data_IF_354184441109
#
_entry.id   IF_354184441109
#
_cell.length_a   1.000
_cell.length_b   1.000
_cell.length_c   1.000
_cell.angle_alpha   90.00
_cell.angle_beta   90.00
_cell.angle_gamma   90.00
#
_symmetry.space_group_name_H-M   'P 1'
#
loop_
_entity.id
_entity.type
_entity.pdbx_description
1 polymer ?
#
# COMPACT_ATOMS: atom_id res chain seq x y z
N UNK A 1 -2.39 -6.71 -14.62
CA UNK A 1 -1.58 -5.89 -13.46
C UNK A 1 -0.62 -5.58 -13.50
N UNK A 2 -0.54 -4.18 -12.74
CA UNK A 2 0.02 -2.99 -13.28
C UNK A 2 1.44 -2.89 -12.95
N UNK A 3 1.98 -4.07 -13.52
CA UNK A 3 3.83 -3.80 -14.38
C UNK A 3 4.31 -3.06 -13.55
N UNK A 4 5.81 -2.59 -13.58
CA UNK A 4 6.88 -2.11 -12.86
C UNK A 4 6.22 -0.97 -11.53
N UNK A 5 5.21 -0.31 -12.55
CA UNK A 5 4.92 1.03 -11.64
C UNK A 5 4.26 0.91 -10.25
N UNK A 6 3.32 -0.36 -10.79
CA UNK A 6 1.98 -0.92 -9.45
C UNK A 6 3.07 -1.22 -8.95
N UNK A 7 4.17 -2.52 -9.16
CA UNK A 7 5.49 -2.73 -7.91
C UNK A 7 6.39 -1.67 -7.35
N UNK A 8 6.10 -0.41 -7.83
CA UNK A 8 7.04 0.40 -6.99
C UNK A 8 5.95 1.30 -6.25
N UNK A 9 4.57 1.38 -6.17
CA UNK A 9 3.60 2.04 -5.57
C UNK A 9 3.32 0.86 -4.50
N UNK A 10 3.37 -0.12 -4.69
CA UNK A 10 3.63 -1.15 -3.50
C UNK A 10 4.47 -1.41 -2.51
N UNK A 11 5.97 -1.33 -3.27
CA UNK A 11 6.93 -0.90 -2.51
C UNK A 11 7.04 0.09 -1.40
N UNK A 12 6.59 1.24 -2.08
CA UNK A 12 6.34 2.56 -1.12
C UNK A 12 5.26 2.76 -0.39
N UNK A 13 4.32 1.78 -0.58
CA UNK A 13 3.18 1.85 0.65
C UNK A 13 3.91 0.65 2.05
N UNK A 14 4.48 -0.35 1.68
CA UNK A 14 5.19 -1.29 2.39
C UNK A 14 6.04 -0.23 3.29
N UNK A 15 7.20 0.59 2.71
CA UNK A 15 8.42 0.95 3.07
C UNK A 15 7.46 2.40 3.93
N UNK A 16 7.05 2.80 3.62
CA UNK A 16 6.23 3.82 4.36
C UNK A 16 5.18 3.32 5.89
N UNK A 17 5.38 1.94 5.80
CA UNK A 17 4.38 1.20 7.08
C UNK A 17 2.97 1.87 6.53
N UNK A 18 2.40 2.34 5.81
CA UNK A 18 1.09 2.46 5.48
C UNK A 18 0.17 1.31 5.47
N UNK A 19 1.09 0.15 4.36
CA UNK A 19 -0.17 -0.95 4.76
C UNK A 19 1.22 -2.33 5.12
N UNK A 20 0.29 -3.37 5.64
CA UNK A 20 1.30 -4.95 6.27
C UNK A 20 1.10 -6.24 4.84
N UNK A 21 1.92 -6.99 4.89
CA UNK A 21 1.35 -7.92 4.41
C UNK A 21 0.65 -9.01 5.24
N UNK A 22 -0.74 -9.41 5.52
CA UNK A 22 -1.23 -10.53 6.16
C UNK A 22 -0.25 -11.85 6.32
N UNK A 23 -0.02 -12.68 7.33
CA UNK A 23 1.01 -14.08 7.17
C UNK A 23 0.08 -15.08 6.80
N UNK A 24 -1.10 -15.08 6.40
CA UNK A 24 -1.34 -16.26 6.15
C UNK A 24 -2.44 -16.06 4.59
N UNK A 25 -1.87 -14.79 4.62
CA UNK A 25 -2.93 -14.40 2.92
C UNK A 25 -2.00 -13.68 1.72
N UNK A 26 -2.58 -13.45 0.89
CA UNK A 26 -1.75 -12.43 -0.41
C UNK A 26 -2.28 -10.82 0.00
N UNK A 27 -3.34 -10.75 1.14
CA UNK A 27 -3.81 -9.75 1.91
C UNK A 27 -2.83 -8.36 1.82
N UNK A 28 -3.31 -7.63 1.59
CA UNK A 28 -2.00 -6.43 1.88
C UNK A 28 -3.39 -5.18 2.45
N UNK A 29 -3.07 -5.56 4.17
CA UNK A 29 -4.50 -4.74 4.78
C UNK A 29 -3.63 -3.33 5.12
N UNK A 30 -4.31 -2.09 4.72
CA UNK A 30 -3.32 -0.94 5.20
C UNK A 30 -4.17 -0.58 6.77
N UNK A 31 -3.25 0.21 7.40
CA UNK A 31 -3.54 0.99 8.57
C UNK A 31 -4.65 1.98 8.39
N UNK A 32 -5.46 2.53 9.48
CA UNK A 32 -6.21 3.99 9.49
C UNK A 32 -5.34 4.92 8.68
N UNK A 33 -4.32 4.95 9.76
CA UNK A 33 -3.09 6.50 8.91
C UNK A 33 -2.54 5.98 7.52
N UNK A 34 -2.41 4.91 7.57
CA UNK A 34 -2.01 4.26 6.08
C UNK A 34 -3.04 4.48 5.06
N UNK A 35 -4.03 4.21 5.15
CA UNK A 35 -4.98 4.51 4.01
C UNK A 35 -5.56 5.80 4.15
N UNK A 36 -5.26 6.75 4.71
CA UNK A 36 -5.44 8.34 4.99
C UNK A 36 -4.25 8.81 3.89
N UNK A 37 -2.94 8.68 4.71
CA UNK A 37 -1.98 8.62 3.56
C UNK A 37 -2.00 8.43 2.02
N UNK A 38 -2.44 7.30 2.06
CA UNK A 38 -2.96 6.61 0.53
C UNK A 38 -3.82 7.20 -0.47
N UNK A 39 -4.86 7.78 0.02
CA UNK A 39 -5.90 8.86 -0.26
C UNK A 39 -5.47 9.96 -0.51
N UNK A 40 -4.45 10.77 0.10
CA UNK A 40 -3.79 12.09 -0.04
C UNK A 40 -3.05 12.35 -1.44
N UNK A 41 -2.59 10.82 -1.32
CA UNK A 41 -1.25 11.24 -2.08
C UNK A 41 -1.80 10.51 -3.94
N UNK A 42 -2.32 9.64 -3.93
CA UNK A 42 -2.83 9.02 -5.29
C UNK A 42 -4.93 8.84 -5.43
N UNK A 43 -4.92 9.33 -5.04
CA UNK A 43 -7.19 9.67 -5.01
C UNK A 43 -7.46 11.06 -4.76
N UNK A 44 -6.47 12.12 -4.51
CA UNK A 44 -7.13 13.64 -4.78
C UNK A 44 -7.16 14.30 -6.63
#
# INVERSE_FOLDING_TARGET
LAGTLGAAILEKILAEKWARREKDSRAVIFSPPGKQAFEKVFLS
#
